data_IF_606926545391
#
_entry.id   IF_606926545391
#
_cell.length_a   1.000
_cell.length_b   1.000
_cell.length_c   1.000
_cell.angle_alpha   90.00
_cell.angle_beta   90.00
_cell.angle_gamma   90.00
#
_symmetry.space_group_name_H-M   'P 1'
#
loop_
_entity.id
_entity.type
_entity.pdbx_description
1 polymer ?
#
# COMPACT_ATOMS: atom_id res chain seq x y z
N UNK A 1 6.50 22.46 -21.40
CA UNK A 1 5.95 22.44 -21.09
C UNK A 1 5.19 21.25 -20.45
N UNK A 2 5.22 21.19 -19.83
CA UNK A 2 5.04 19.61 -19.64
C UNK A 2 3.39 20.16 -19.03
N UNK A 3 2.67 19.33 -19.48
CA UNK A 3 1.46 19.00 -19.03
C UNK A 3 1.46 18.47 -18.18
N UNK A 4 2.30 18.04 -17.10
CA UNK A 4 1.60 16.95 -16.04
C UNK A 4 0.47 17.38 -15.27
N UNK A 5 -0.87 16.35 -15.89
CA UNK A 5 -1.83 16.45 -14.48
C UNK A 5 -1.09 16.03 -13.31
N UNK A 6 -1.90 16.85 -12.54
CA UNK A 6 -1.52 16.90 -10.92
C UNK A 6 -1.81 15.47 -10.47
N UNK A 7 -0.53 15.09 -9.60
CA UNK A 7 -0.18 13.44 -8.75
C UNK A 7 -1.46 13.42 -8.10
N UNK A 8 -2.08 12.08 -8.60
CA UNK A 8 -2.70 11.58 -7.15
C UNK A 8 -2.30 10.65 -6.21
N UNK A 9 -2.93 10.56 -5.20
CA UNK A 9 -2.20 10.61 -3.47
C UNK A 9 -3.27 9.47 -3.43
N UNK A 10 -2.12 8.16 -2.43
CA UNK A 10 -2.77 6.86 -2.60
C UNK A 10 -2.13 6.76 -1.03
N UNK A 11 -3.17 6.42 -0.08
CA UNK A 11 -3.10 6.17 1.07
C UNK A 11 -2.85 4.27 1.45
N UNK A 12 -2.17 3.60 1.87
CA UNK A 12 -1.92 2.39 1.97
C UNK A 12 -1.88 2.00 3.71
N UNK A 13 -3.19 1.37 4.00
CA UNK A 13 -3.13 1.40 5.39
C UNK A 13 -3.39 -0.33 5.86
N UNK A 14 -2.63 -0.28 7.24
CA UNK A 14 -2.37 -1.77 7.69
C UNK A 14 -2.52 -1.36 9.22
N UNK A 15 -2.47 -2.33 10.24
CA UNK A 15 -2.56 -2.22 11.33
C UNK A 15 -1.35 -1.86 12.20
N UNK A 16 -0.28 -2.10 11.40
CA UNK A 16 1.08 -1.94 12.63
C UNK A 16 2.22 -0.96 11.80
N UNK A 17 1.03 -0.80 10.55
CA UNK A 17 2.21 -0.21 8.83
C UNK A 17 4.01 -0.48 9.56
N UNK A 18 4.39 -1.25 9.69
CA UNK A 18 5.42 -1.78 9.68
C UNK A 18 5.87 -2.64 8.33
N UNK A 19 5.53 -3.18 7.85
CA UNK A 19 6.02 -4.23 6.31
C UNK A 19 4.95 -4.07 5.03
N UNK A 20 3.87 -4.62 5.61
CA UNK A 20 2.66 -4.18 4.29
C UNK A 20 2.31 -3.05 3.93
N UNK A 21 1.81 -1.97 4.41
CA UNK A 21 1.69 -0.77 3.87
C UNK A 21 3.09 -0.11 3.42
N UNK A 22 3.65 -0.26 4.30
CA UNK A 22 5.57 0.45 3.85
C UNK A 22 5.51 -0.01 2.53
N UNK A 23 5.90 -1.48 2.03
CA UNK A 23 6.23 -1.91 1.09
C UNK A 23 5.10 -1.47 -0.10
N UNK A 24 3.45 -1.31 0.64
CA UNK A 24 3.09 -0.52 -1.37
C UNK A 24 3.62 0.67 -1.41
N UNK A 25 3.54 1.75 -0.50
CA UNK A 25 4.03 2.80 -0.19
C UNK A 25 5.16 2.87 -1.17
N UNK A 26 6.42 1.87 -1.25
CA UNK A 26 7.80 2.03 -1.53
C UNK A 26 7.33 1.73 -2.96
N UNK A 27 6.80 0.74 -3.17
CA UNK A 27 6.45 0.83 -4.63
C UNK A 27 6.07 1.26 -5.31
N UNK A 28 4.62 2.26 -4.64
CA UNK A 28 3.99 3.08 -5.63
C UNK A 28 4.59 4.29 -6.01
N UNK A 29 5.71 4.64 -4.97
CA UNK A 29 6.42 5.58 -4.91
C UNK A 29 7.47 5.47 -6.41
N UNK A 30 7.85 4.41 -6.07
CA UNK A 30 9.30 4.18 -7.33
C UNK A 30 8.19 4.27 -8.59
N UNK A 31 7.45 3.28 -8.72
CA UNK A 31 6.69 2.77 -10.11
C UNK A 31 5.46 3.95 -10.29
N UNK A 32 5.05 4.79 -9.87
CA UNK A 32 4.51 5.99 -9.79
C UNK A 32 4.85 6.83 -10.28
N UNK A 33 6.54 7.26 -10.37
CA UNK A 33 6.85 8.83 -10.08
C UNK A 33 6.62 9.29 -11.15
N UNK A 34 5.72 10.37 -10.96
CA UNK A 34 5.16 11.49 -11.95
C UNK A 34 3.86 11.43 -12.01
N UNK A 35 3.11 10.38 -11.85
CA UNK A 35 1.69 9.90 -11.28
C UNK A 35 1.05 9.76 -10.35
N UNK A 36 2.04 9.21 -9.01
CA UNK A 36 0.79 8.87 -7.89
C UNK A 36 1.95 9.36 -6.73
N UNK A 37 1.65 10.13 -5.70
CA UNK A 37 2.33 10.19 -4.32
C UNK A 37 1.75 8.90 -3.62
N UNK A 38 2.66 8.32 -3.19
CA UNK A 38 2.50 7.09 -1.91
C UNK A 38 2.44 7.45 -0.92
N UNK A 39 1.77 7.20 0.43
CA UNK A 39 1.70 7.22 1.54
C UNK A 39 1.39 5.69 2.32
N UNK A 40 1.27 5.68 3.65
CA UNK A 40 0.91 4.71 4.53
C UNK A 40 0.64 5.01 5.90
N UNK A 41 0.14 4.35 7.25
CA UNK A 41 -0.03 4.43 8.03
C UNK A 41 -0.79 3.13 8.64
N UNK A 42 -0.84 3.45 10.01
CA UNK A 42 -1.44 2.37 10.83
C UNK A 42 -2.42 2.46 11.86
N UNK A 43 -3.49 1.97 12.10
CA UNK A 43 -4.63 2.35 13.16
C UNK A 43 -3.56 2.18 14.15
N UNK A 44 -2.71 1.58 14.41
CA UNK A 44 -1.90 1.35 15.86
C UNK A 44 -0.13 0.90 15.69
N UNK A 45 0.21 1.96 14.83
CA UNK A 45 1.73 1.88 14.41
C UNK A 45 2.85 1.30 15.35
N UNK A 46 3.36 0.37 14.83
CA UNK A 46 4.37 0.12 15.87
C UNK A 46 5.38 0.97 16.23
N UNK A 47 5.68 1.88 15.79
CA UNK A 47 6.32 3.29 15.87
C UNK A 47 7.74 3.05 14.97
N UNK A 48 8.02 1.83 14.66
CA UNK A 48 8.90 1.44 13.86
C UNK A 48 8.94 0.51 12.57
N UNK A 49 9.68 0.40 11.75
CA UNK A 49 9.80 -0.05 10.54
C UNK A 49 10.14 -1.50 10.88
N UNK A 50 9.62 -2.22 10.76
CA UNK A 50 9.99 -4.04 10.77
C UNK A 50 11.47 -4.09 10.02
N UNK A 51 12.37 -4.67 10.53
CA UNK A 51 14.01 -4.65 10.04
C UNK A 51 13.83 -5.73 8.72
N UNK A 52 13.08 -6.32 8.76
CA UNK A 52 13.15 -7.66 7.65
C UNK A 52 12.38 -6.29 6.10
N UNK A 53 11.55 -5.96 6.43
CA UNK A 53 11.08 -4.85 5.65
C UNK A 53 12.32 -3.90 5.18
N UNK A 54 13.11 -2.98 6.19
CA UNK A 54 13.86 -2.61 5.58
C UNK A 54 15.15 -3.22 4.89
N UNK A 55 15.29 -4.98 5.33
CA UNK A 55 16.50 -5.20 4.72
C UNK A 55 16.38 -5.33 3.35
N UNK A 56 14.55 -6.09 3.37
CA UNK A 56 14.70 -6.03 1.66
C UNK A 56 14.56 -5.19 0.83
N UNK A 57 13.49 -4.04 1.42
CA UNK A 57 14.07 -2.57 0.49
C UNK A 57 15.10 -2.03 0.25
N UNK A 58 16.18 -2.33 1.09
CA UNK A 58 17.28 -1.54 0.70
C UNK A 58 18.15 -2.93 -0.03
N UNK A 59 17.86 -4.13 0.22
CA UNK A 59 18.40 -4.83 -1.80
C UNK A 59 17.67 -4.73 -2.71
N UNK A 60 16.83 -4.15 -2.53
CA UNK A 60 16.27 -3.81 -4.00
C UNK A 60 16.39 -2.07 -4.61
N UNK A 61 17.36 -1.50 -3.75
CA UNK A 61 18.30 -0.19 -3.49
C UNK A 61 16.89 0.87 -3.63
N UNK A 62 15.92 0.87 -2.60
CA UNK A 62 14.82 1.91 -2.23
C UNK A 62 16.06 2.57 -1.07
N UNK A 63 15.68 4.16 -1.00
CA UNK A 63 16.44 5.08 -0.04
C UNK A 63 15.34 5.18 1.06
N UNK A 64 16.02 4.11 2.55
CA UNK A 64 14.76 3.93 3.29
C UNK A 64 15.28 4.34 4.45
N UNK A 65 15.69 5.59 4.62
CA UNK A 65 15.98 6.69 5.51
C UNK A 65 14.13 7.10 5.66
N UNK A 66 13.82 7.28 4.16
CA UNK A 66 12.48 8.24 4.14
C UNK A 66 11.54 7.25 4.48
N UNK A 67 11.16 6.28 5.54
CA UNK A 67 9.73 5.27 5.48
C UNK A 67 9.82 5.54 7.14
N UNK A 68 8.85 5.23 7.46
CA UNK A 68 8.47 5.27 9.07
C UNK A 68 7.17 4.85 9.31
N UNK A 69 6.88 4.34 10.76
CA UNK A 69 6.10 3.82 11.02
C UNK A 69 4.74 4.91 12.07
N UNK A 70 3.67 5.12 11.38
CA UNK A 70 2.84 6.21 11.49
C UNK A 70 1.38 5.88 11.83
N UNK A 71 0.45 6.72 12.48
CA UNK A 71 -0.46 6.69 12.62
C UNK A 71 -1.41 7.11 11.38
N UNK A 72 -2.50 6.44 11.21
CA UNK A 72 -3.20 6.99 10.26
C UNK A 72 -3.70 8.38 10.40
N UNK A 73 -3.97 8.95 11.76
CA UNK A 73 -4.29 10.24 12.25
C UNK A 73 -3.93 11.23 11.58
N UNK A 74 -2.50 10.98 10.94
CA UNK A 74 -1.91 12.36 10.31
C UNK A 74 -2.14 12.37 8.93
N UNK A 75 -3.04 11.28 8.47
CA UNK A 75 -3.75 11.72 6.90
C UNK A 75 -5.58 12.21 7.40
N UNK A 76 -5.64 12.71 8.26
CA UNK A 76 -7.29 12.65 8.73
C UNK A 76 -7.47 14.19 9.11
N UNK A 77 -6.24 14.98 8.97
CA UNK A 77 -6.46 16.63 9.50
C UNK A 77 -6.91 17.55 8.31
N UNK A 78 -7.43 18.45 8.58
CA UNK A 78 -7.60 19.25 7.61
C UNK A 78 -6.40 19.66 6.95
N UNK A 79 -5.08 19.64 7.04
CA UNK A 79 -3.44 20.17 6.39
C UNK A 79 -3.33 18.84 6.06
N UNK A 80 -4.01 17.91 5.90
CA UNK A 80 -3.26 16.67 5.52
C UNK A 80 -3.33 16.59 4.01
N UNK A 81 -2.66 15.76 3.40
CA UNK A 81 -2.78 15.69 1.57
C UNK A 81 -3.94 15.09 1.86
N UNK A 82 -5.05 15.56 0.46
CA UNK A 82 -6.21 14.86 0.33
C UNK A 82 -6.16 13.45 -0.50
N UNK A 83 -6.48 12.53 0.02
CA UNK A 83 -6.08 11.38 -1.13
C UNK A 83 -6.76 10.90 -1.72
N UNK A 84 -7.01 10.69 -3.02
CA UNK A 84 -7.26 10.45 -4.32
C UNK A 84 -8.34 8.60 -3.76
N UNK A 85 -7.19 8.28 -3.07
CA UNK A 85 -7.34 6.48 -3.33
C UNK A 85 -6.55 6.12 -1.58
N UNK A 86 -7.48 5.44 -0.97
CA UNK A 86 -7.68 4.72 0.20
C UNK A 86 -7.35 3.00 0.26
N UNK A 87 -6.43 2.23 0.26
CA UNK A 87 -6.34 1.01 0.14
C UNK A 87 -6.07 0.00 1.36
N UNK A 88 -7.00 -0.78 1.90
CA UNK A 88 -6.38 -1.37 3.34
C UNK A 88 -5.73 -2.58 2.90
N UNK A 89 -4.65 -3.02 2.74
CA UNK A 89 -3.49 -4.37 2.71
C UNK A 89 -3.57 -5.31 3.64
N UNK A 90 -4.57 -5.02 5.22
CA UNK A 90 -4.36 -6.70 5.52
C UNK A 90 -5.97 -6.40 6.27
N UNK A 91 -6.34 -7.51 6.45
CA UNK A 91 -7.85 -7.61 6.93
C UNK A 91 -7.86 -7.11 8.29
N UNK A 92 -7.27 -6.64 9.31
CA UNK A 92 -7.60 -6.48 10.22
C UNK A 92 -7.95 -5.32 10.04
N UNK A 93 -6.93 -4.15 9.34
CA UNK A 93 -7.32 -2.58 9.06
C UNK A 93 -8.69 -2.62 8.25
N UNK A 94 -9.23 -3.34 7.53
CA UNK A 94 -10.50 -3.31 6.92
C UNK A 94 -11.34 -3.22 7.73
N UNK A 95 -11.73 -3.82 8.71
CA UNK A 95 -12.35 -4.02 9.53
C UNK A 95 -12.59 -2.60 10.72
N UNK A 96 -11.60 -2.23 11.17
CA UNK A 96 -11.86 -1.08 12.08
C UNK A 96 -12.28 0.02 11.64
N UNK A 97 -12.67 0.79 12.36
CA UNK A 97 -13.41 2.15 12.08
C UNK A 97 -12.62 3.22 12.08
N UNK A 98 -12.46 3.37 10.57
CA UNK A 98 -11.64 4.26 9.54
C UNK A 98 -11.96 5.49 10.06
N UNK A 99 -10.91 6.47 10.18
CA UNK A 99 -11.40 8.09 9.99
C UNK A 99 -12.25 8.50 9.05
N UNK A 100 -12.95 9.99 8.65
CA UNK A 100 -13.22 10.53 7.60
C UNK A 100 -12.06 10.96 6.85
N UNK A 101 -11.45 10.39 5.78
CA UNK A 101 -10.55 11.17 4.81
C UNK A 101 -11.44 12.27 4.29
N UNK A 102 -10.40 13.83 4.65
CA UNK A 102 -10.57 14.37 2.99
C UNK A 102 -10.65 14.36 2.31
N UNK A 103 -11.83 14.64 1.14
CA UNK A 103 -11.64 14.24 -0.13
C UNK A 103 -12.71 13.10 -0.89
N UNK A 104 -13.17 12.45 0.09
CA UNK A 104 -13.82 11.46 -0.15
C UNK A 104 -12.98 10.66 -0.88
N UNK A 105 -11.86 9.96 -0.65
CA UNK A 105 -11.27 8.86 -1.44
C UNK A 105 -12.19 7.38 -1.79
N UNK A 106 -11.72 7.32 -3.24
CA UNK A 106 -11.69 5.80 -3.43
C UNK A 106 -11.80 4.94 -2.72
N UNK A 107 -12.25 3.50 -2.04
CA UNK A 107 -11.55 2.49 -1.25
C UNK A 107 -11.45 1.29 -1.56
N UNK A 108 -10.56 0.58 -1.58
CA UNK A 108 -10.98 -0.97 -1.81
C UNK A 108 -9.86 -1.91 -0.78
N UNK A 109 -9.95 -3.00 -0.55
CA UNK A 109 -9.42 -4.01 -0.18
C UNK A 109 -8.44 -4.91 -0.69
N UNK A 110 -7.76 -4.44 -0.43
CA UNK A 110 -6.17 -5.49 -1.09
C UNK A 110 -5.44 -6.16 -0.25
N UNK A 111 -6.20 -7.08 0.35
CA UNK A 111 -5.58 -7.82 2.02
C UNK A 111 -4.55 -9.07 1.53
N UNK A 112 -3.37 -9.22 1.93
CA UNK A 112 -2.44 -9.66 1.99
C UNK A 112 -2.08 -10.45 2.97
N UNK A 113 -1.18 -11.97 3.34
CA UNK A 113 -0.92 -12.25 4.49
C UNK A 113 -0.11 -11.79 5.11
N UNK A 114 0.03 -11.26 6.49
CA UNK A 114 0.93 -10.86 7.05
C UNK A 114 2.49 -11.50 7.45
N UNK A 115 3.41 -11.03 6.49
CA UNK A 115 4.57 -11.50 6.56
C UNK A 115 5.79 -11.63 7.81
N UNK A 116 5.15 -10.90 8.74
CA UNK A 116 5.80 -10.69 10.04
C UNK A 116 5.62 -11.91 10.97
N UNK A 117 3.84 -12.73 10.57
CA UNK A 117 4.18 -13.94 11.35
C UNK A 117 4.36 -15.17 10.99
N UNK A 118 5.81 -15.03 9.85
CA UNK A 118 6.20 -16.07 9.11
C UNK A 118 7.35 -16.36 10.64
N UNK A 119 7.62 -17.64 10.50
CA UNK A 119 8.58 -17.90 11.50
C UNK A 119 9.54 -19.00 10.64
N UNK A 120 11.05 -19.82 11.59
CA UNK A 120 11.68 -20.24 10.86
C UNK A 120 13.13 -19.87 10.98
N UNK A 121 14.10 -20.01 9.92
CA UNK A 121 14.99 -19.47 9.84
C UNK A 121 14.98 -18.10 9.21
N UNK A 122 16.09 -17.45 9.51
CA UNK A 122 16.38 -15.97 8.68
C UNK A 122 15.77 -15.83 7.13
N UNK A 123 16.44 -16.90 6.66
CA UNK A 123 15.77 -17.31 4.86
C UNK A 123 14.42 -17.19 4.80
N UNK A 124 13.78 -18.03 5.47
CA UNK A 124 12.46 -18.48 5.23
C UNK A 124 11.43 -17.39 5.76
N UNK A 125 11.93 -16.85 6.25
CA UNK A 125 11.13 -15.23 6.92
C UNK A 125 11.34 -14.23 6.12
N UNK A 126 12.83 -14.22 5.36
CA UNK A 126 13.08 -13.39 4.37
C UNK A 126 12.17 -13.71 3.37
N UNK A 127 11.73 -15.07 2.74
CA UNK A 127 11.30 -15.40 1.52
C UNK A 127 9.76 -15.13 1.78
N UNK A 128 9.17 -15.19 3.14
CA UNK A 128 7.60 -14.40 3.32
C UNK A 128 7.21 -12.66 3.19
N UNK A 129 8.78 -12.25 3.45
CA UNK A 129 8.61 -10.85 2.91
C UNK A 129 8.38 -10.54 1.59
N UNK A 130 9.27 -11.09 0.88
CA UNK A 130 9.89 -11.05 -0.68
C UNK A 130 8.38 -11.38 -1.04
N UNK A 131 8.12 -12.71 -0.76
CA UNK A 131 6.34 -13.03 -1.59
C UNK A 131 5.26 -11.76 -1.01
N UNK A 132 5.12 -11.69 -0.07
CA UNK A 132 4.58 -10.18 0.24
C UNK A 132 4.68 -9.06 -0.58
N UNK A 133 6.07 -9.01 -1.06
CA UNK A 133 6.70 -7.47 -1.85
C UNK A 133 5.79 -7.58 -3.44
N UNK A 134 6.46 -9.38 -3.64
CA UNK A 134 5.61 -9.40 -4.91
C UNK A 134 4.02 -9.82 -4.91
N UNK A 135 3.11 -9.80 -4.38
CA UNK A 135 1.89 -9.90 -4.08
C UNK A 135 1.33 -8.45 -4.57
N UNK A 136 1.95 -7.48 -3.80
CA UNK A 136 1.82 -5.91 -3.75
C UNK A 136 2.10 -5.86 -5.28
N UNK A 137 3.48 -6.07 -5.28
CA UNK A 137 3.97 -5.67 -6.90
C UNK A 137 3.03 -5.75 -7.95
N UNK A 138 2.43 -6.91 -7.84
CA UNK A 138 1.47 -7.33 -8.51
C UNK A 138 0.36 -6.38 -8.99
N UNK A 139 -0.52 -6.61 -8.18
CA UNK A 139 -1.29 -5.31 -7.54
C UNK A 139 -1.11 -4.11 -8.08
N UNK A 140 -0.26 -3.19 -7.56
CA UNK A 140 0.17 -2.28 -7.84
C UNK A 140 0.40 -2.11 -9.60
N UNK A 141 1.03 -3.33 -10.39
CA UNK A 141 1.25 -2.92 -11.54
C UNK A 141 0.12 -2.85 -12.21
N UNK A 142 -0.98 -3.32 -11.70
CA UNK A 142 -2.17 -3.27 -12.79
C UNK A 142 -2.83 -2.17 -12.71
N UNK A 143 -2.71 -1.57 -11.09
CA UNK A 143 -3.54 -0.43 -10.79
C UNK A 143 -3.05 0.26 -11.89
N UNK A 144 -1.30 0.37 -11.83
CA UNK A 144 -0.92 1.25 -12.74
C UNK A 144 -1.11 1.76 -13.92
N UNK A 145 -1.41 0.45 -14.76
CA UNK A 145 -1.86 0.17 -16.16
C UNK A 145 -3.42 0.51 -16.44
N UNK A 146 -4.29 0.88 -15.52
CA UNK A 146 -5.32 1.24 -15.63
C UNK A 146 -5.98 2.49 -16.27
N UNK A 147 -6.53 2.53 -17.07
CA UNK A 147 -6.73 3.59 -17.84
C UNK A 147 -7.96 4.54 -17.22
N UNK A 148 -7.37 5.35 -16.44
CA UNK A 148 -8.47 6.05 -15.65
C UNK A 148 -8.79 7.21 -15.81
N UNK A 149 -8.52 7.66 -17.02
CA UNK A 149 -9.06 8.76 -17.54
C UNK A 149 -10.23 8.11 -18.49
N UNK A 150 -10.45 7.00 -18.63
CA UNK A 150 -10.86 6.40 -19.19
C UNK A 150 -12.55 5.73 -19.04
N UNK A 151 -11.87 5.32 -17.34
CA UNK A 151 -12.71 5.43 -16.56
C UNK A 151 -13.96 6.06 -15.71
N UNK A 152 -15.05 5.79 -15.66
CA UNK A 152 -16.02 6.59 -14.88
C UNK A 152 -15.87 5.99 -13.62
N UNK A 153 -16.60 6.61 -12.46
CA UNK A 153 -16.05 6.25 -11.23
C UNK A 153 -16.47 4.97 -10.81
N UNK A 154 -17.61 4.27 -11.25
CA UNK A 154 -17.89 3.03 -10.95
C UNK A 154 -17.16 1.50 -11.78
N UNK A 155 -17.08 1.78 -12.81
CA UNK A 155 -16.06 1.53 -13.45
C UNK A 155 -14.91 1.04 -12.37
N UNK A 156 -14.42 2.25 -12.73
CA UNK A 156 -12.89 2.51 -11.81
C UNK A 156 -13.26 1.67 -10.20
N UNK A 157 -14.19 2.10 -9.63
CA UNK A 157 -14.80 1.16 -8.52
C UNK A 157 -14.79 -0.49 -8.64
N UNK A 158 -15.05 -0.57 -9.84
CA UNK A 158 -14.73 -2.52 -10.09
C UNK A 158 -13.28 -3.19 -10.26
N UNK A 159 -12.75 -1.88 -11.04
CA UNK A 159 -11.11 -2.44 -11.29
C UNK A 159 -10.65 -2.68 -10.11
N UNK A 160 -10.64 -1.34 -9.17
CA UNK A 160 -9.84 -1.42 -8.08
C UNK A 160 -10.92 -2.61 -7.31
N UNK A 161 -11.77 -2.88 -7.08
CA UNK A 161 -12.31 -4.30 -6.34
C UNK A 161 -11.58 -5.48 -7.01
N UNK A 162 -11.53 -5.63 -8.19
CA UNK A 162 -10.78 -6.76 -8.85
C UNK A 162 -9.35 -7.19 -8.52
N UNK A 163 -8.44 -5.93 -8.74
CA UNK A 163 -7.27 -5.79 -8.20
C UNK A 163 -6.84 -6.25 -6.75
N UNK A 164 -7.97 -6.52 -5.37
CA UNK A 164 -7.84 -6.47 -4.45
C UNK A 164 -8.26 -8.25 -4.04
N UNK A 165 -9.03 -8.68 -4.96
CA UNK A 165 -9.54 -10.48 -5.72
C UNK A 165 -8.07 -11.38 -6.26
N UNK A 166 -7.13 -10.34 -6.58
CA UNK A 166 -6.24 -11.10 -7.67
C UNK A 166 -5.75 -12.24 -6.96
N UNK A 167 -5.60 -13.39 -8.31
CA UNK A 167 -4.67 -14.74 -7.48
C UNK A 167 -3.37 -14.53 -7.71
N UNK A 168 -2.69 -14.88 -6.95
CA UNK A 168 -1.09 -14.68 -6.77
C UNK A 168 -0.58 -15.94 -7.26
N UNK A 169 -1.15 -17.02 -7.07
CA UNK A 169 -0.77 -17.90 -7.37
C UNK A 169 -0.17 -18.74 -5.97
N UNK A 170 -0.44 -18.11 -4.94
CA UNK A 170 -0.07 -18.68 -3.34
C UNK A 170 -1.15 -19.09 -2.75
N UNK A 171 -2.31 -19.92 -3.46
CA UNK A 171 -3.11 -19.97 -2.42
C UNK A 171 -2.53 -21.57 -2.49
N UNK A 172 -3.49 -21.84 -0.96
CA UNK A 172 -3.31 -23.11 -0.58
C UNK A 172 -4.47 -23.33 -1.16
N UNK A 173 -4.22 -24.78 -1.61
CA UNK A 173 -5.58 -25.74 -1.95
C UNK A 173 -6.27 -26.09 -0.55
#
# INVERSE_FOLDING_TARGET
MSDTAPRKNVLFLCTGNSARSIMAEAILTREGIGKFNGYSAGSQPRGEVNPHTLALLNRLNFDTSRFRSKSWEEFAGADAPKMDFVFTVCDRAAQEACPVWPGQPMTAHWGISDPALASGTDAEIALAFAEAYRMLFTRLSIFLSLPMASLDKLSLQERLDEIGETDDGTQSA
#
